data_IF_406535169678
#
_entry.id   IF_406535169678
#
_cell.length_a   1.000
_cell.length_b   1.000
_cell.length_c   1.000
_cell.angle_alpha   90.00
_cell.angle_beta   90.00
_cell.angle_gamma   90.00
#
_symmetry.space_group_name_H-M   'P 1'
#
loop_
_entity.id
_entity.type
_entity.pdbx_description
1 polymer ?
#
# COMPACT_ATOMS: atom_id res chain seq x y z
N UNK A 1 10.11 -9.81 -56.11
CA UNK A 1 10.53 -11.00 -54.78
C UNK A 1 9.03 -10.51 -53.82
N UNK A 2 7.93 -11.79 -53.55
CA UNK A 2 7.64 -11.29 -52.87
C UNK A 2 7.69 -11.13 -51.26
N UNK A 3 7.37 -10.14 -50.43
CA UNK A 3 7.99 -9.78 -48.97
C UNK A 3 7.16 -11.17 -48.55
N UNK A 4 7.57 -11.93 -48.15
CA UNK A 4 7.11 -12.91 -47.11
C UNK A 4 6.44 -12.07 -45.76
N UNK A 5 5.04 -12.19 -45.37
CA UNK A 5 4.46 -11.69 -44.65
C UNK A 5 4.92 -12.15 -42.81
N UNK A 6 5.83 -11.64 -42.09
CA UNK A 6 6.37 -12.01 -41.41
C UNK A 6 4.88 -12.45 -40.09
N UNK A 7 4.66 -13.72 -39.47
CA UNK A 7 4.06 -14.26 -38.52
C UNK A 7 4.54 -13.50 -37.10
N UNK A 8 3.40 -13.41 -36.57
CA UNK A 8 2.99 -12.53 -35.43
C UNK A 8 2.95 -13.52 -34.61
N UNK A 9 3.10 -13.24 -33.00
CA UNK A 9 2.64 -14.11 -31.93
C UNK A 9 1.21 -14.21 -32.54
N UNK A 10 0.08 -13.20 -32.33
CA UNK A 10 -0.84 -13.30 -32.15
C UNK A 10 -1.80 -13.82 -33.31
N UNK A 11 -0.78 -14.46 -34.39
CA UNK A 11 -1.52 -15.34 -35.52
C UNK A 11 -1.52 -17.01 -34.97
N UNK A 12 -1.26 -17.14 -33.78
CA UNK A 12 -1.24 -18.10 -33.49
C UNK A 12 -2.85 -18.67 -33.04
N UNK A 13 -2.98 -19.93 -32.18
CA UNK A 13 -4.24 -20.30 -31.88
C UNK A 13 -4.93 -19.57 -30.46
N UNK A 14 -5.82 -19.12 -30.94
CA UNK A 14 -6.38 -18.55 -28.88
C UNK A 14 -6.23 -19.51 -27.76
N UNK A 15 -6.08 -21.03 -27.74
CA UNK A 15 -5.68 -21.80 -26.82
C UNK A 15 -4.32 -22.25 -26.32
N UNK A 16 -3.28 -21.91 -27.52
CA UNK A 16 -2.39 -22.02 -27.56
C UNK A 16 -1.99 -20.40 -26.95
N UNK A 17 -2.21 -19.39 -27.39
CA UNK A 17 -2.12 -18.28 -26.81
C UNK A 17 -2.78 -17.87 -25.41
N UNK A 18 -3.62 -18.89 -25.01
CA UNK A 18 -3.78 -19.03 -23.13
C UNK A 18 -2.79 -19.63 -22.56
N UNK A 19 -2.42 -21.01 -23.21
CA UNK A 19 -1.53 -21.47 -22.82
C UNK A 19 -0.15 -20.73 -22.40
N UNK A 20 0.47 -20.36 -23.37
CA UNK A 20 1.12 -19.06 -23.04
C UNK A 20 0.86 -18.06 -22.15
N UNK A 21 0.07 -17.62 -21.74
CA UNK A 21 -0.58 -16.41 -21.05
C UNK A 21 -0.27 -17.09 -19.67
N UNK A 22 -0.77 -18.86 -19.90
CA UNK A 22 -0.79 -19.28 -18.44
C UNK A 22 0.55 -19.67 -17.88
N UNK A 23 1.29 -20.10 -18.27
CA UNK A 23 2.69 -19.72 -17.84
C UNK A 23 3.50 -18.01 -17.45
N UNK A 24 3.16 -17.43 -18.41
CA UNK A 24 3.49 -16.08 -17.68
C UNK A 24 2.53 -15.57 -16.64
N UNK A 25 1.26 -15.94 -16.42
CA UNK A 25 0.45 -15.69 -14.97
C UNK A 25 1.21 -16.91 -13.86
N UNK A 26 1.73 -17.65 -14.14
CA UNK A 26 2.41 -18.81 -13.02
C UNK A 26 4.38 -18.38 -12.61
N UNK A 27 4.44 -17.58 -13.47
CA UNK A 27 5.64 -17.16 -13.60
C UNK A 27 6.05 -16.18 -12.29
N UNK A 28 7.55 -16.12 -11.35
CA UNK A 28 7.22 -15.37 -10.30
C UNK A 28 6.76 -13.81 -10.16
N UNK A 29 7.17 -13.58 -11.22
CA UNK A 29 6.51 -11.89 -11.28
C UNK A 29 5.46 -12.11 -12.33
N UNK A 30 4.50 -13.21 -11.91
CA UNK A 30 3.60 -13.38 -13.63
C UNK A 30 2.36 -12.36 -13.02
N UNK A 31 1.92 -11.25 -11.98
CA UNK A 31 1.14 -10.10 -11.88
C UNK A 31 1.67 -9.30 -12.73
N UNK A 32 3.15 -9.06 -12.58
CA UNK A 32 3.86 -7.79 -13.08
C UNK A 32 4.11 -7.99 -14.79
N UNK A 33 3.92 -9.59 -15.07
CA UNK A 33 3.86 -9.50 -16.24
C UNK A 33 3.08 -9.47 -17.06
N UNK A 34 1.45 -9.96 -16.66
CA UNK A 34 0.28 -9.82 -16.78
C UNK A 34 -0.29 -8.49 -17.01
N UNK A 35 0.53 -7.22 -16.37
CA UNK A 35 -0.19 -6.10 -15.98
C UNK A 35 0.44 -5.35 -17.70
N UNK A 36 2.04 -5.76 -17.21
CA UNK A 36 2.41 -5.56 -18.86
C UNK A 36 1.87 -5.97 -20.09
N UNK A 37 1.16 -7.11 -20.30
CA UNK A 37 0.08 -7.88 -21.40
C UNK A 37 -0.88 -7.11 -21.62
N UNK A 38 -1.54 -6.46 -20.36
CA UNK A 38 -2.64 -5.49 -20.66
C UNK A 38 -2.78 -4.50 -21.94
N UNK A 39 -1.61 -3.90 -21.89
CA UNK A 39 -1.18 -2.97 -22.75
C UNK A 39 -0.45 -2.87 -23.89
N UNK A 40 -0.39 -4.71 -24.32
CA UNK A 40 -0.14 -4.71 -25.62
C UNK A 40 -0.45 -4.80 -26.86
N UNK A 41 -2.21 -5.34 -26.67
CA UNK A 41 -3.00 -5.74 -27.68
C UNK A 41 -4.43 -5.81 -27.20
N UNK A 42 -5.28 -5.56 -28.08
CA UNK A 42 -6.88 -6.29 -27.26
C UNK A 42 -6.65 -7.71 -27.53
N UNK A 43 -6.16 -8.42 -27.82
CA UNK A 43 -6.12 -10.00 -28.08
C UNK A 43 -5.44 -10.27 -26.11
N UNK A 44 -4.44 -9.95 -25.96
CA UNK A 44 -3.40 -9.83 -24.58
C UNK A 44 -4.51 -9.28 -23.24
N UNK A 45 -4.84 -8.16 -24.18
CA UNK A 45 -5.82 -7.73 -22.83
C UNK A 45 -6.94 -9.16 -22.45
N UNK A 46 -7.65 -9.17 -23.72
CA UNK A 46 -8.85 -10.40 -23.54
C UNK A 46 -8.15 -11.77 -22.91
N UNK A 47 -7.10 -12.23 -23.02
CA UNK A 47 -6.30 -13.20 -22.44
C UNK A 47 -6.04 -13.04 -21.07
N UNK A 48 -5.32 -11.72 -20.97
CA UNK A 48 -4.98 -11.32 -19.61
C UNK A 48 -6.48 -10.98 -18.62
N UNK A 49 -7.74 -10.71 -18.72
CA UNK A 49 -8.80 -10.75 -18.20
C UNK A 49 -9.23 -12.13 -17.97
N UNK A 50 -9.01 -13.12 -18.72
CA UNK A 50 -9.49 -14.45 -18.69
C UNK A 50 -9.70 -15.15 -17.14
N UNK A 51 -10.42 -15.48 -16.72
CA UNK A 51 -10.73 -16.38 -15.67
C UNK A 51 -9.79 -17.15 -14.81
N UNK A 52 -9.24 -18.15 -15.78
CA UNK A 52 -8.57 -18.95 -15.53
C UNK A 52 -7.11 -18.82 -14.88
N UNK A 53 -6.34 -17.39 -15.78
CA UNK A 53 -5.03 -16.65 -16.40
C UNK A 53 -5.19 -15.86 -14.96
N UNK A 54 -6.10 -14.95 -14.55
CA UNK A 54 -6.13 -14.18 -13.65
C UNK A 54 -6.36 -15.05 -12.39
N UNK A 55 -6.83 -16.27 -11.99
CA UNK A 55 -6.68 -17.07 -10.71
C UNK A 55 -5.41 -17.50 -10.61
N UNK A 56 -4.37 -18.11 -11.41
CA UNK A 56 -3.26 -18.62 -11.58
C UNK A 56 -2.00 -17.63 -11.50
N UNK A 57 -2.63 -16.26 -11.62
CA UNK A 57 -1.58 -14.97 -11.51
C UNK A 57 -0.60 -15.25 -10.12
N UNK A 58 0.45 -15.65 -10.60
CA UNK A 58 1.34 -15.19 -8.92
C UNK A 58 1.69 -13.98 -8.50
N UNK A 59 1.98 -13.38 -7.18
CA UNK A 59 2.02 -12.60 -6.57
C UNK A 59 3.60 -12.59 -5.85
N UNK A 60 3.99 -13.66 -6.05
CA UNK A 60 5.39 -13.62 -4.71
C UNK A 60 6.59 -12.70 -5.32
N UNK A 61 6.62 -12.54 -5.97
CA UNK A 61 7.79 -11.09 -6.01
C UNK A 61 7.43 -9.92 -5.73
N UNK A 62 6.37 -9.58 -5.47
CA UNK A 62 5.76 -8.52 -5.65
C UNK A 62 5.32 -8.39 -3.54
N UNK A 63 6.60 -7.33 -3.88
CA UNK A 63 7.14 -6.81 -2.23
C UNK A 63 5.95 -6.37 -1.33
N UNK A 64 5.59 -6.66 -0.72
CA UNK A 64 4.66 -5.84 0.20
C UNK A 64 4.54 -3.74 0.29
N UNK A 65 5.89 -3.57 0.90
CA UNK A 65 6.76 -2.35 1.02
C UNK A 65 6.86 -1.56 -0.73
N UNK A 66 6.36 -2.45 -1.24
CA UNK A 66 6.71 -1.64 -3.25
C UNK A 66 5.92 -2.24 -3.72
N UNK A 67 4.45 -2.86 -3.29
CA UNK A 67 3.47 -2.84 -4.04
C UNK A 67 2.83 -1.54 -4.56
N UNK A 68 3.17 -1.04 -5.95
CA UNK A 68 3.13 -0.16 -6.86
C UNK A 68 1.33 0.23 -6.39
N UNK A 69 1.31 1.60 -6.36
CA UNK A 69 -0.13 1.86 -6.14
C UNK A 69 -1.39 1.32 -7.37
N UNK A 70 -0.65 1.37 -8.32
CA UNK A 70 -1.23 1.38 -9.59
C UNK A 70 -1.39 -0.31 -9.36
N UNK A 71 -1.35 -1.23 -8.46
CA UNK A 71 -1.94 -2.77 -8.13
C UNK A 71 -2.95 -2.61 -7.29
N UNK A 72 -3.27 -1.77 -6.66
CA UNK A 72 -4.61 -1.59 -5.36
C UNK A 72 -5.93 -0.45 -6.32
N UNK A 73 -5.39 -0.32 -7.81
CA UNK A 73 -6.44 0.49 -8.01
C UNK A 73 -7.45 -0.27 -8.35
N UNK A 74 -8.27 -0.32 -8.62
CA UNK A 74 -10.05 -1.13 -9.46
C UNK A 74 -9.52 -1.63 -10.46
N UNK A 75 -8.62 -1.26 -11.15
CA UNK A 75 -8.42 -1.80 -12.35
C UNK A 75 -6.95 -2.08 -12.55
N UNK A 76 -6.67 -2.62 -11.24
CA UNK A 76 -5.12 -3.05 -11.11
C UNK A 76 -5.19 -4.49 -10.96
N UNK A 77 -4.09 -4.94 -10.46
CA UNK A 77 -3.71 -6.87 -11.19
C UNK A 77 -4.13 -7.22 -10.01
N UNK A 78 -4.14 -6.78 -8.53
CA UNK A 78 -4.69 -7.17 -7.26
C UNK A 78 -6.27 -7.69 -7.25
N UNK A 79 -6.86 -5.92 -7.87
CA UNK A 79 -8.02 -5.85 -7.60
C UNK A 79 -8.99 -7.10 -9.02
N UNK A 80 -8.14 -7.60 -10.24
CA UNK A 80 -8.72 -8.54 -11.15
C UNK A 80 -8.76 -9.54 -10.71
N UNK A 81 -7.77 -9.85 -9.80
CA UNK A 81 -7.04 -11.41 -9.79
C UNK A 81 -8.12 -11.83 -8.17
N UNK A 82 -8.24 -11.00 -7.56
CA UNK A 82 -9.62 -11.26 -6.54
C UNK A 82 -10.63 -11.90 -6.26
N UNK A 83 -11.35 -11.13 -7.39
CA UNK A 83 -12.90 -11.61 -7.62
C UNK A 83 -12.80 -13.46 -8.33
N UNK A 84 -11.66 -13.51 -8.98
CA UNK A 84 -11.50 -15.28 -9.26
C UNK A 84 -10.97 -15.77 -8.03
N UNK A 85 -11.38 -15.74 -7.06
CA UNK A 85 -10.29 -16.63 -5.96
C UNK A 85 -8.83 -17.21 -5.96
N UNK A 86 -8.23 -16.12 -6.95
CA UNK A 86 -6.82 -16.38 -6.43
C UNK A 86 -6.40 -16.12 -5.19
N UNK A 87 -5.83 -17.66 -4.74
CA UNK A 87 -4.78 -17.67 -3.70
C UNK A 87 -3.79 -16.60 -3.01
N UNK A 88 -2.71 -16.59 -4.47
CA UNK A 88 -1.85 -15.61 -3.84
C UNK A 88 -2.32 -13.96 -3.60
N UNK A 89 -2.99 -13.40 -4.31
CA UNK A 89 -3.56 -12.57 -4.49
C UNK A 89 -4.62 -12.14 -3.44
N UNK A 90 -5.19 -12.93 -2.39
CA UNK A 90 -5.88 -12.33 -1.28
C UNK A 90 -4.46 -12.86 -0.19
N UNK A 91 -3.66 -13.76 -0.25
CA UNK A 91 -3.03 -13.79 0.80
C UNK A 91 -2.10 -12.54 0.64
N UNK A 92 -1.79 -11.74 -0.28
CA UNK A 92 -1.07 -11.00 -0.69
C UNK A 92 -1.64 -9.77 0.31
N UNK A 93 -3.27 -9.48 0.01
CA UNK A 93 -3.97 -8.47 0.70
C UNK A 93 -4.00 -9.01 2.00
N UNK A 94 -4.12 -9.76 2.53
CA UNK A 94 -4.31 -10.20 4.01
C UNK A 94 -2.56 -9.72 5.02
N UNK A 95 -1.71 -9.97 4.06
CA UNK A 95 -0.12 -9.79 4.50
C UNK A 95 -0.71 -8.17 4.89
N UNK A 96 -0.88 -7.69 3.31
CA UNK A 96 -0.58 -6.35 4.09
C UNK A 96 -2.02 -5.51 4.87
N UNK A 97 -2.80 -6.03 4.91
CA UNK A 97 -3.79 -5.71 6.20
C UNK A 97 -3.16 -6.01 7.24
N UNK A 98 -2.45 -7.09 7.67
CA UNK A 98 -1.73 -7.39 8.79
C UNK A 98 -0.58 -6.11 9.55
N UNK A 99 -0.09 -5.96 8.02
CA UNK A 99 1.04 -4.68 8.58
C UNK A 99 0.53 -3.36 8.66
N UNK A 100 -0.53 -3.04 8.39
CA UNK A 100 -1.55 -1.67 7.81
C UNK A 100 -1.45 -1.55 9.74
N UNK A 101 -2.65 -2.64 10.32
CA UNK A 101 -3.12 -2.45 11.67
C UNK A 101 -1.89 -2.78 12.36
N UNK A 102 -0.80 -3.40 12.52
CA UNK A 102 0.18 -3.23 13.19
C UNK A 102 0.57 -2.04 13.19
N UNK A 103 1.17 -1.31 12.33
CA UNK A 103 1.38 0.40 12.03
C UNK A 103 0.62 1.03 12.94
N UNK A 104 -0.96 0.69 12.53
CA UNK A 104 -1.97 1.82 13.46
C UNK A 104 -1.66 1.47 14.79
N UNK A 105 -1.53 0.53 15.29
CA UNK A 105 -1.64 -0.14 16.44
C UNK A 105 -0.41 0.77 17.16
N UNK A 106 0.45 1.15 16.47
CA UNK A 106 1.89 1.38 16.90
C UNK A 106 1.84 3.35 17.48
N UNK A 107 1.50 3.46 15.76
CA UNK A 107 0.86 5.18 15.38
C UNK A 107 -0.31 5.49 16.85
N UNK A 108 -1.03 4.92 16.62
CA UNK A 108 -2.37 5.00 17.60
C UNK A 108 -1.36 5.47 19.14
N UNK A 109 -0.71 3.94 19.38
CA UNK A 109 -0.09 4.54 21.06
C UNK A 109 1.15 5.66 21.14
N UNK A 110 1.73 5.87 19.86
CA UNK A 110 2.72 7.04 20.09
C UNK A 110 2.26 8.18 19.90
N UNK A 111 0.70 8.62 19.35
CA UNK A 111 0.12 9.86 19.58
C UNK A 111 -0.63 9.79 21.13
N UNK A 112 -1.09 8.86 21.65
CA UNK A 112 -1.37 8.74 22.73
C UNK A 112 -0.80 9.29 23.92
N UNK A 113 0.60 9.00 23.74
CA UNK A 113 2.10 9.21 24.99
C UNK A 113 2.32 10.45 24.60
N UNK A 114 2.13 10.87 22.97
CA UNK A 114 2.76 12.28 22.62
C UNK A 114 1.52 13.38 23.49
N UNK A 115 0.36 12.84 23.66
CA UNK A 115 -0.37 13.78 24.50
C UNK A 115 -0.48 13.69 25.80
N UNK A 116 -0.04 13.03 26.60
CA UNK A 116 0.37 12.67 27.43
C UNK A 116 1.84 13.86 28.23
N UNK A 117 2.81 13.34 27.52
CA UNK A 117 3.55 14.40 27.82
C UNK A 117 3.32 15.63 27.45
N UNK A 118 2.39 16.71 26.57
CA UNK A 118 1.89 17.48 25.95
C UNK A 118 1.38 18.12 27.19
N UNK A 119 0.39 17.33 27.85
CA UNK A 119 -0.72 17.59 28.78
C UNK A 119 0.20 17.90 29.99
N UNK A 120 1.53 16.86 30.22
CA UNK A 120 2.21 16.98 31.71
C UNK A 120 3.13 18.05 31.38
N UNK A 121 3.81 18.68 30.27
CA UNK A 121 4.24 20.00 30.21
C UNK A 121 3.64 21.27 30.21
N UNK A 122 2.12 21.07 29.77
CA UNK A 122 1.25 22.45 30.11
C UNK A 122 1.07 22.93 31.33
N UNK A 123 0.69 21.36 32.46
CA UNK A 123 0.37 21.51 33.75
C UNK A 123 1.89 22.28 34.33
N UNK A 124 2.87 21.73 34.20
CA UNK A 124 4.28 22.01 34.83
C UNK A 124 4.46 23.87 33.92
N UNK A 125 4.21 23.75 33.28
CA UNK A 125 4.31 25.00 32.78
C UNK A 125 3.50 25.88 33.80
N UNK A 126 2.26 25.94 33.87
CA UNK A 126 0.98 26.41 34.65
C UNK A 126 1.54 26.49 36.02
N UNK A 127 1.87 25.54 36.49
CA UNK A 127 2.29 25.53 38.16
C UNK A 127 4.09 26.65 38.22
N UNK A 128 4.66 26.26 37.38
CA UNK A 128 5.62 27.04 37.36
C UNK A 128 5.54 29.13 37.35
N UNK A 129 4.72 29.03 36.41
CA UNK A 129 4.03 30.62 36.20
C UNK A 129 3.08 31.28 37.53
N UNK A 130 2.48 30.43 38.11
CA UNK A 130 1.96 30.79 39.46
C UNK A 130 2.49 30.80 40.17
N UNK A 131 3.96 30.01 40.55
CA UNK A 131 4.83 30.23 41.14
C UNK A 131 5.51 31.52 41.41
N UNK A 132 6.08 31.39 39.83
CA UNK A 132 6.89 33.01 39.99
C UNK A 132 6.12 34.02 40.08
N UNK A 133 4.39 33.88 39.88
CA UNK A 133 3.32 34.81 40.43
C UNK A 133 3.63 34.98 41.49
N UNK A 134 3.34 34.30 42.40
CA UNK A 134 3.27 34.54 43.94
C UNK A 134 4.65 34.99 44.14
N UNK A 135 5.68 34.67 43.70
CA UNK A 135 6.87 35.11 44.44
C UNK A 135 6.99 36.23 43.60
N UNK A 136 7.27 37.27 42.62
CA UNK A 136 7.14 38.32 42.40
C UNK A 136 6.12 38.92 43.26
N UNK A 137 5.06 39.00 43.64
CA UNK A 137 4.43 39.83 44.45
C UNK A 137 4.84 39.91 46.12
N UNK A 138 5.48 38.74 46.46
CA UNK A 138 6.08 38.61 47.84
C UNK A 138 7.08 39.71 48.11
N UNK A 139 7.93 39.48 46.58
CA UNK A 139 8.88 40.66 46.38
C UNK A 139 8.81 42.14 46.41
N UNK A 140 7.90 42.05 45.95
CA UNK A 140 7.36 43.48 45.88
C UNK A 140 7.22 44.03 46.64
N UNK A 141 6.17 43.31 47.79
CA UNK A 141 5.54 43.66 49.19
C UNK A 141 6.87 44.05 50.34
N UNK A 142 7.81 43.23 50.22
CA UNK A 142 8.70 43.53 50.96
C UNK A 142 10.13 44.77 50.24
N UNK A 143 9.83 45.03 49.38
CA UNK A 143 10.68 46.15 48.51
C UNK A 143 9.72 47.34 48.66
N UNK A 144 8.20 47.06 49.28
CA UNK A 144 7.98 48.66 49.88
C UNK A 144 7.29 49.24 48.27
N UNK A 145 7.27 48.33 47.38
CA UNK A 145 6.89 48.91 46.29
C UNK A 145 5.06 49.03 45.99
N UNK A 146 4.15 48.22 47.07
CA UNK A 146 2.76 48.13 47.11
C UNK A 146 2.01 49.14 48.20
N UNK A 147 3.15 49.81 48.84
CA UNK A 147 2.48 50.31 50.14
C UNK A 147 2.26 52.06 49.80
#
# INVERSE_FOLDING_TARGET
MKRKRQSKITDLNFDVLKHVMYHVAVSPDGAGNLARTLSVCRLFKELADDSDILKAAAFDQVKLSGIHESFWRPAGMLCRCLPTGNPTAFNTIRKNAEILNVSYRILKRDLFRGKMILFARSTALEIANTRARKKALADAIDVGILT
#
